data_IF_430239040416
#
_entry.id   IF_430239040416
#
_cell.length_a   1.000
_cell.length_b   1.000
_cell.length_c   1.000
_cell.angle_alpha   90.00
_cell.angle_beta   90.00
_cell.angle_gamma   90.00
#
_symmetry.space_group_name_H-M   'P 1'
#
loop_
_entity.id
_entity.type
_entity.pdbx_description
1 polymer ?
#
# COMPACT_ATOMS: atom_id res chain seq x y z
N UNK A 1 -2.95 5.73 9.45
CA UNK A 1 -2.25 6.92 10.52
C UNK A 1 -1.79 5.09 11.54
N UNK A 2 -1.01 5.68 12.45
CA UNK A 2 -0.80 4.33 13.43
C UNK A 2 -1.17 5.24 14.60
N UNK A 3 -1.90 4.73 15.83
CA UNK A 3 -1.77 5.23 17.11
C UNK A 3 -1.18 4.20 18.22
N UNK A 4 -0.67 4.55 19.34
CA UNK A 4 -1.13 3.62 20.73
C UNK A 4 -1.75 3.08 20.88
N UNK A 5 -1.93 2.38 22.43
CA UNK A 5 -3.25 1.72 22.93
C UNK A 5 -4.30 2.48 23.58
N UNK A 6 -3.71 3.79 23.53
CA UNK A 6 -4.15 4.69 24.49
C UNK A 6 -5.05 5.78 23.23
N UNK A 7 -4.82 5.94 22.15
CA UNK A 7 -5.20 6.53 21.13
C UNK A 7 -4.03 8.11 20.47
N UNK A 8 -2.75 7.50 21.57
CA UNK A 8 -1.50 8.87 20.82
C UNK A 8 -1.42 8.65 19.50
N UNK A 9 -0.70 9.79 18.80
CA UNK A 9 -0.51 9.36 17.22
C UNK A 9 0.81 8.91 17.23
N UNK A 10 1.09 7.98 16.50
CA UNK A 10 2.93 7.58 16.63
C UNK A 10 3.33 7.96 15.01
N UNK A 11 2.20 7.87 14.40
CA UNK A 11 3.16 8.51 13.13
C UNK A 11 1.67 8.97 11.97
N UNK A 12 1.69 9.81 11.35
CA UNK A 12 0.41 9.89 10.24
C UNK A 12 1.31 10.14 8.84
N UNK A 13 1.08 9.19 7.41
CA UNK A 13 1.85 9.82 6.26
C UNK A 13 0.55 9.51 5.57
N UNK A 14 0.46 10.01 3.95
CA UNK A 14 0.02 10.11 3.03
C UNK A 14 0.67 9.38 2.04
N UNK A 15 0.11 8.46 1.26
CA UNK A 15 1.01 7.82 0.07
C UNK A 15 -0.15 7.82 -1.10
N UNK A 16 0.61 8.06 -2.41
CA UNK A 16 -0.31 8.11 -3.34
C UNK A 16 0.83 9.03 -4.19
N UNK A 17 -0.72 9.42 -5.66
CA UNK A 17 0.05 10.30 -6.82
C UNK A 17 -1.13 11.79 -6.85
N UNK A 18 -1.12 11.74 -7.89
CA UNK A 18 -1.74 13.11 -8.81
C UNK A 18 -2.86 12.48 -8.64
N UNK A 19 -3.24 11.86 -8.92
CA UNK A 19 -4.74 10.68 -9.43
C UNK A 19 -5.79 10.29 -8.07
N UNK A 20 -6.56 9.22 -8.27
CA UNK A 20 -7.04 8.38 -7.03
C UNK A 20 -6.42 7.75 -6.89
N UNK A 21 -6.38 7.35 -5.45
CA UNK A 21 -5.20 6.03 -4.89
C UNK A 21 -6.40 5.27 -3.22
N UNK A 22 -6.56 4.23 -3.88
CA UNK A 22 -7.77 3.53 -2.25
C UNK A 22 -7.22 2.74 -1.94
N UNK A 23 -6.46 2.49 -0.41
CA UNK A 23 -6.16 1.58 -0.03
C UNK A 23 -7.54 1.08 0.78
N UNK A 24 -7.23 -0.56 0.69
CA UNK A 24 -8.05 -1.30 0.74
C UNK A 24 -8.29 -2.12 2.47
N UNK A 25 -6.77 -2.81 2.34
CA UNK A 25 -6.44 -3.46 3.81
C UNK A 25 -5.40 -3.04 4.10
N UNK A 26 -4.55 -2.75 5.25
CA UNK A 26 -3.58 -3.33 6.21
C UNK A 26 -2.92 -4.15 6.82
N UNK A 27 -2.12 -5.25 6.48
CA UNK A 27 -1.85 -5.94 7.84
C UNK A 27 -0.26 -5.51 8.01
N UNK A 28 0.22 -6.13 9.50
CA UNK A 28 1.31 -6.52 10.04
C UNK A 28 2.19 -7.23 9.37
N UNK A 29 3.35 -7.09 8.62
CA UNK A 29 3.84 -7.88 8.00
C UNK A 29 5.16 -9.07 8.84
N UNK A 30 5.15 -10.04 8.73
CA UNK A 30 6.51 -10.78 9.36
C UNK A 30 7.83 -10.24 9.40
N UNK A 31 8.43 -10.27 10.45
CA UNK A 31 9.67 -9.48 10.66
C UNK A 31 9.16 -7.85 11.47
N UNK A 32 8.26 -7.54 11.53
CA UNK A 32 7.79 -5.87 11.41
C UNK A 32 7.46 -4.89 10.47
N UNK A 33 6.82 -3.87 10.71
CA UNK A 33 6.19 -3.01 9.52
C UNK A 33 4.92 -3.74 9.44
N UNK A 34 4.42 -2.86 7.87
CA UNK A 34 3.37 -3.30 7.62
C UNK A 34 3.23 -3.41 5.95
N UNK A 35 2.29 -3.51 5.55
CA UNK A 35 1.73 -4.26 3.97
C UNK A 35 0.69 -3.85 3.94
N UNK A 36 0.35 -2.60 2.86
CA UNK A 36 -0.69 -2.24 2.37
C UNK A 36 -1.09 -2.94 1.12
N UNK A 37 -2.66 -2.77 0.52
CA UNK A 37 -3.01 -3.08 -0.60
C UNK A 37 -4.39 -2.45 -1.19
N UNK A 38 -4.06 -1.76 -2.10
CA UNK A 38 -5.49 -1.31 -2.82
C UNK A 38 -5.12 -0.98 -4.10
N UNK A 39 -6.23 0.30 -5.08
CA UNK A 39 -5.75 0.48 -6.21
C UNK A 39 -5.23 2.26 -6.36
N UNK A 40 -4.68 2.15 -7.79
CA UNK A 40 -4.50 3.04 -8.37
C UNK A 40 -4.58 3.37 -9.36
N UNK A 41 -4.48 4.71 -9.34
CA UNK A 41 -5.29 5.54 -10.93
C UNK A 41 -3.92 6.72 -11.21
N UNK A 42 -2.75 6.42 -10.09
CA UNK A 42 -1.71 7.27 -10.49
C UNK A 42 -0.30 6.91 -10.88
N UNK A 43 0.26 7.92 -11.91
CA UNK A 43 1.84 7.43 -12.56
C UNK A 43 3.10 7.96 -11.65
N UNK A 44 2.39 8.68 -10.62
CA UNK A 44 3.62 9.77 -10.22
C UNK A 44 3.19 9.68 -8.61
N UNK A 45 4.49 10.23 -8.15
CA UNK A 45 4.26 10.41 -6.20
C UNK A 45 5.28 9.39 -5.93
N UNK A 46 4.21 8.23 -5.09
CA UNK A 46 4.82 6.93 -4.63
C UNK A 46 4.34 6.03 -5.23
N UNK A 47 3.92 6.02 -6.71
CA UNK A 47 3.64 5.04 -7.80
C UNK A 47 4.83 5.35 -8.34
N UNK A 48 5.26 4.25 -8.62
CA UNK A 48 6.52 4.05 -10.07
C UNK A 48 6.17 3.90 -11.62
N UNK A 49 4.70 3.19 -11.17
CA UNK A 49 4.02 3.14 -12.24
C UNK A 49 2.39 2.65 -12.14
N UNK A 50 1.79 2.92 -13.48
CA UNK A 50 0.20 2.15 -13.87
C UNK A 50 -0.13 1.84 -14.83
N UNK A 51 -0.41 0.87 -15.30
CA UNK A 51 -0.11 0.16 -16.73
C UNK A 51 -1.76 0.23 -17.48
N UNK A 52 -2.69 1.18 -16.78
CA UNK A 52 -4.08 0.60 -17.40
C UNK A 52 -4.75 2.20 -16.91
N UNK A 53 -6.41 1.95 -16.63
CA UNK A 53 -7.26 2.85 -15.74
C UNK A 53 -7.24 2.47 -14.68
N UNK A 54 -7.11 1.53 -13.74
CA UNK A 54 -6.58 1.23 -12.38
C UNK A 54 -5.84 -0.22 -12.09
N UNK A 55 -4.56 -0.18 -11.47
CA UNK A 55 -4.40 -1.39 -10.96
C UNK A 55 -4.09 -1.27 -9.64
N UNK A 56 -3.75 -2.90 -9.17
CA UNK A 56 -3.21 -2.99 -7.53
C UNK A 56 -2.37 -2.43 -7.39
N UNK A 57 -2.01 -1.97 -6.61
CA UNK A 57 -1.08 -0.89 -5.73
C UNK A 57 -0.83 -1.94 -4.29
N UNK A 58 0.53 -2.34 -4.16
CA UNK A 58 0.75 -3.20 -2.61
C UNK A 58 2.52 -2.62 -2.73
N UNK A 59 2.07 -1.91 -1.09
CA UNK A 59 3.10 -1.07 -0.28
C UNK A 59 3.32 -1.26 0.95
N UNK A 60 5.20 -2.04 0.74
CA UNK A 60 5.62 -2.33 2.20
C UNK A 60 6.30 -1.51 2.64
N UNK A 61 6.05 -1.32 3.72
CA UNK A 61 5.78 -0.17 4.70
C UNK A 61 7.16 -0.13 6.03
N UNK A 62 8.13 -0.05 6.38
CA UNK A 62 8.59 0.20 7.97
C UNK A 62 7.58 0.46 9.35
N UNK A 63 8.68 0.03 10.20
CA UNK A 63 7.79 0.60 11.33
C UNK A 63 7.31 1.84 11.92
N UNK A 64 7.93 2.65 11.66
CA UNK A 64 7.83 3.64 11.24
C UNK A 64 6.90 4.65 10.29
N UNK A 65 6.10 3.83 9.00
CA UNK A 65 5.63 4.25 8.08
C UNK A 65 6.79 4.82 6.72
N UNK A 66 7.64 4.38 6.69
CA UNK A 66 8.05 4.58 5.42
C UNK A 66 8.12 3.71 4.65
N UNK A 67 8.13 3.57 3.08
CA UNK A 67 8.07 3.15 1.81
C UNK A 67 9.52 2.31 2.02
N UNK A 68 9.45 0.96 2.24
CA UNK A 68 10.74 0.09 1.68
C UNK A 68 10.30 -0.40 0.25
N UNK A 69 9.23 -0.36 -0.18
CA UNK A 69 9.45 -1.23 -1.36
C UNK A 69 7.68 -0.61 -1.96
N UNK A 70 7.53 -0.74 -3.45
CA UNK A 70 6.05 -0.54 -3.65
C UNK A 70 5.69 -1.15 -4.90
N UNK A 71 4.73 -1.94 -5.56
CA UNK A 71 4.69 -2.88 -6.83
C UNK A 71 3.03 -2.30 -7.36
N UNK A 72 3.33 -2.44 -8.09
CA UNK A 72 1.98 -2.07 -9.05
C UNK A 72 1.59 -3.69 -10.18
N UNK A 73 0.32 -4.38 -10.03
CA UNK A 73 -0.12 -5.18 -10.86
C UNK A 73 -1.44 -4.98 -11.50
N UNK A 74 -1.53 -4.90 -12.59
CA UNK A 74 -2.45 -5.07 -13.89
C UNK A 74 -2.19 -4.63 -15.04
N UNK A 75 -3.07 -4.65 -15.99
CA UNK A 75 -2.81 -4.22 -17.69
C UNK A 75 -3.51 -3.14 -18.05
N UNK A 76 -3.56 -3.20 -19.60
CA UNK A 76 -4.12 -2.00 -19.79
C UNK A 76 -5.52 -1.67 -19.37
N UNK A 77 -6.21 -2.42 -18.74
CA UNK A 77 -7.88 -2.02 -18.25
C UNK A 77 -7.84 -1.39 -16.84
N UNK A 78 -9.12 -2.09 -16.32
CA UNK A 78 -9.20 -1.84 -14.79
C UNK A 78 -9.23 -3.17 -13.96
N UNK A 79 -7.72 -3.37 -13.08
CA UNK A 79 -7.13 -4.65 -12.28
C UNK A 79 -7.06 -3.70 -10.56
N UNK A 80 -8.40 -4.54 -10.02
CA UNK A 80 -8.43 -4.04 -8.87
C UNK A 80 -7.50 -4.40 -7.89
N UNK A 81 -7.03 -4.37 -6.38
CA UNK A 81 -6.58 -5.26 -5.35
C UNK A 81 -7.73 -5.46 -4.97
N UNK A 82 -7.80 -6.68 -4.38
CA UNK A 82 -8.64 -7.56 -3.47
C UNK A 82 -8.83 -7.65 -2.35
N UNK A 83 -7.48 -8.63 -1.70
CA UNK A 83 -6.86 -8.62 -0.68
C UNK A 83 -5.57 -9.12 0.01
N UNK A 84 -5.02 -8.98 0.87
CA UNK A 84 -3.38 -9.29 0.61
C UNK A 84 -3.70 -10.39 2.57
N UNK A 85 -3.03 -11.29 2.28
CA UNK A 85 -2.90 -12.24 3.45
C UNK A 85 -1.47 -12.69 3.23
N UNK A 86 -0.79 -12.78 4.86
CA UNK A 86 0.75 -12.76 5.46
C UNK A 86 0.81 -14.53 5.16
N UNK A 87 1.44 -14.96 4.15
CA UNK A 87 1.72 -16.05 4.60
C UNK A 87 2.95 -16.19 5.76
N UNK A 88 2.77 -17.38 6.01
CA UNK A 88 4.05 -17.77 6.79
C UNK A 88 5.66 -17.63 7.08
N UNK A 89 5.42 -17.73 5.92
CA UNK A 89 6.72 -18.07 5.50
C UNK A 89 7.36 -16.01 4.70
N UNK A 90 6.39 -15.22 4.97
CA UNK A 90 6.61 -13.97 4.63
C UNK A 90 6.86 -13.40 3.08
N UNK A 91 6.27 -14.65 2.55
CA UNK A 91 6.20 -14.42 1.00
C UNK A 91 6.62 -15.53 0.15
#
# INVERSE_FOLDING_TARGET
MRTDNLGNLLWQKCFGGSCNDEPYQIIKAHGGGYICIGSTCSTDGDIAYNHGAWDAWVVRLSETGEIIWEKTYGGSRMDFGGAIAATADGG
#
